data_IF_552425743480
#
_entry.id   IF_552425743480
#
_cell.length_a   1.000
_cell.length_b   1.000
_cell.length_c   1.000
_cell.angle_alpha   90.00
_cell.angle_beta   90.00
_cell.angle_gamma   90.00
#
_symmetry.space_group_name_H-M   'P 1'
#
loop_
_entity.id
_entity.type
_entity.pdbx_description
1 polymer ?
#
# COMPACT_ATOMS: atom_id res chain seq x y z
N UNK A 1 26.02 22.58 -17.08
CA UNK A 1 25.73 21.99 -16.12
C UNK A 1 25.92 20.70 -16.36
N UNK A 2 27.17 19.59 -15.71
CA UNK A 2 26.86 18.13 -15.65
C UNK A 2 25.68 17.56 -15.01
N UNK A 3 25.10 16.58 -15.63
CA UNK A 3 23.84 16.20 -15.04
C UNK A 3 24.19 14.92 -14.49
N UNK A 4 24.46 14.86 -12.90
CA UNK A 4 24.86 13.92 -12.19
C UNK A 4 24.04 12.80 -12.52
N UNK A 5 24.18 11.39 -13.00
CA UNK A 5 23.94 10.04 -12.68
C UNK A 5 24.22 9.45 -11.50
N UNK A 6 23.39 9.10 -10.49
CA UNK A 6 23.74 8.73 -9.83
C UNK A 6 23.28 6.94 -9.95
N UNK A 7 24.21 5.72 -9.80
CA UNK A 7 23.44 4.89 -9.89
C UNK A 7 23.75 3.69 -8.12
N UNK A 8 21.57 3.42 -8.58
CA UNK A 8 22.00 2.89 -7.07
C UNK A 8 21.88 1.42 -7.77
N UNK A 9 22.50 0.43 -7.08
CA UNK A 9 22.68 -1.17 -7.35
C UNK A 9 22.12 -1.37 -5.84
N UNK A 10 20.98 -1.81 -5.95
CA UNK A 10 19.98 -3.00 -4.68
C UNK A 10 20.28 -4.23 -5.27
N UNK A 11 20.72 -5.02 -4.59
CA UNK A 11 20.47 -6.16 -4.53
C UNK A 11 19.43 -7.11 -3.73
N UNK A 12 18.18 -7.39 -4.96
CA UNK A 12 16.95 -7.91 -4.68
C UNK A 12 17.59 -9.30 -4.02
N UNK A 13 17.25 -9.76 -2.79
CA UNK A 13 17.26 -10.63 -2.49
C UNK A 13 15.66 -11.90 -1.93
N UNK A 14 15.41 -12.32 -3.35
CA UNK A 14 14.26 -12.53 -3.09
C UNK A 14 14.62 -14.22 -2.60
N UNK A 15 14.28 -14.59 -1.34
CA UNK A 15 14.01 -16.27 -0.80
C UNK A 15 13.26 -16.71 -1.40
N UNK A 16 13.31 -18.14 -2.24
CA UNK A 16 12.78 -18.90 -3.02
C UNK A 16 11.32 -19.37 -2.56
N UNK A 17 11.02 -19.88 -0.83
CA UNK A 17 9.90 -19.94 -0.33
C UNK A 17 8.78 -18.79 -0.41
N UNK A 18 9.22 -17.48 -0.93
CA UNK A 18 8.90 -15.98 -1.06
C UNK A 18 7.88 -15.80 -2.83
N UNK A 19 8.57 -16.77 -3.55
CA UNK A 19 8.87 -16.71 -4.24
C UNK A 19 7.37 -18.00 -5.36
N UNK A 20 7.29 -19.16 -4.69
CA UNK A 20 6.49 -19.72 -4.60
C UNK A 20 5.35 -19.60 -3.52
N UNK A 21 5.20 -18.76 -2.77
CA UNK A 21 4.18 -18.16 -2.40
C UNK A 21 3.52 -16.85 -2.79
N UNK A 22 4.43 -16.01 -3.43
CA UNK A 22 3.91 -14.68 -4.47
C UNK A 22 3.10 -15.50 -5.73
N UNK A 23 3.98 -16.74 -6.61
CA UNK A 23 3.15 -16.93 -7.59
C UNK A 23 1.48 -17.59 -7.19
N UNK A 24 1.80 -18.24 -6.43
CA UNK A 24 0.23 -18.89 -5.61
C UNK A 24 -0.53 -17.75 -5.55
N UNK A 25 -0.30 -16.71 -4.57
CA UNK A 25 -0.90 -15.84 -4.44
C UNK A 25 -0.80 -14.57 -5.45
N UNK A 26 -0.47 -14.30 -6.69
CA UNK A 26 0.10 -13.08 -7.60
C UNK A 26 -1.54 -12.61 -7.79
N UNK A 27 -2.65 -13.11 -8.08
CA UNK A 27 -3.80 -12.90 -8.14
C UNK A 27 -4.30 -11.70 -6.80
N UNK A 28 -3.95 -12.21 -5.36
CA UNK A 28 -4.11 -11.30 -4.23
C UNK A 28 -3.20 -10.02 -4.27
N UNK A 29 -1.96 -9.90 -4.78
CA UNK A 29 -0.95 -8.95 -4.75
C UNK A 29 -1.43 -8.03 -5.42
N UNK A 30 -1.93 -8.24 -6.75
CA UNK A 30 -2.31 -7.65 -7.71
C UNK A 30 -3.59 -6.87 -7.49
N UNK A 31 -4.11 -7.40 -6.98
CA UNK A 31 -5.62 -6.59 -6.24
C UNK A 31 -4.88 -5.77 -5.55
N UNK A 32 -3.94 -6.25 -5.01
CA UNK A 32 -3.65 -5.11 -3.40
C UNK A 32 -3.08 -4.00 -3.89
N UNK A 33 -2.43 -4.22 -4.72
CA UNK A 33 -1.53 -3.32 -5.65
C UNK A 33 -2.49 -2.22 -6.09
N UNK A 34 -3.67 -2.47 -7.14
CA UNK A 34 -4.77 -1.88 -7.97
C UNK A 34 -5.55 -1.54 -6.89
N UNK A 35 -5.83 -2.03 -6.11
CA UNK A 35 -6.63 -0.79 -5.21
C UNK A 35 -5.54 0.08 -4.65
N UNK A 36 -4.27 -0.14 -4.09
CA UNK A 36 -3.42 1.25 -3.59
C UNK A 36 -3.20 2.33 -4.64
N UNK A 37 -3.19 1.89 -6.13
CA UNK A 37 -2.82 2.21 -7.23
C UNK A 37 -4.28 3.44 -7.59
N UNK A 38 -5.40 2.62 -6.80
CA UNK A 38 -6.92 3.18 -7.21
C UNK A 38 -7.09 4.67 -6.00
N UNK A 39 -6.13 4.16 -5.15
CA UNK A 39 -6.77 5.05 -3.69
C UNK A 39 -5.34 6.24 -3.97
N UNK A 40 -4.24 6.41 -4.98
CA UNK A 40 -3.66 7.48 -4.64
C UNK A 40 -3.74 8.13 -6.04
N UNK A 41 -4.04 7.09 -7.09
CA UNK A 41 -4.74 8.01 -8.11
C UNK A 41 -5.78 9.08 -7.82
N UNK A 42 -7.24 8.38 -7.14
CA UNK A 42 -8.06 9.37 -6.74
C UNK A 42 -7.69 10.18 -5.56
N UNK A 43 -6.70 10.36 -5.01
CA UNK A 43 -6.11 11.23 -3.80
C UNK A 43 -4.19 11.68 -3.93
N UNK A 44 -4.27 12.22 -5.06
CA UNK A 44 -2.72 12.70 -5.19
C UNK A 44 -2.03 13.36 -4.17
N UNK A 45 -2.63 14.13 -3.10
CA UNK A 45 -2.46 14.86 -2.29
C UNK A 45 -1.39 13.89 -1.53
N UNK A 46 -2.04 12.62 -0.91
CA UNK A 46 -1.40 11.86 0.01
C UNK A 46 0.02 11.45 -0.70
N UNK A 47 0.91 11.94 -1.52
CA UNK A 47 2.07 11.92 -2.11
C UNK A 47 2.57 13.12 -1.64
N UNK A 48 2.41 14.26 -1.38
CA UNK A 48 2.77 15.42 -0.76
C UNK A 48 2.96 15.13 0.50
N UNK A 49 2.59 14.28 1.76
CA UNK A 49 2.49 14.06 3.07
C UNK A 49 4.06 13.39 3.44
N UNK A 50 4.44 13.61 4.34
CA UNK A 50 5.27 13.56 4.94
C UNK A 50 5.44 12.31 5.10
N UNK A 51 6.36 10.84 5.29
CA UNK A 51 6.05 9.55 5.68
C UNK A 51 5.10 9.24 7.02
N UNK A 52 5.29 10.37 7.76
CA UNK A 52 5.11 10.32 9.14
C UNK A 52 2.96 10.54 9.20
N UNK A 53 3.31 11.41 8.07
CA UNK A 53 1.31 11.62 7.59
C UNK A 53 0.74 11.20 6.69
N UNK A 54 1.61 10.22 5.89
CA UNK A 54 0.93 9.58 4.73
C UNK A 54 -0.06 7.82 4.75
N UNK A 55 0.81 7.75 5.97
CA UNK A 55 0.55 6.41 6.16
C UNK A 55 -1.01 6.76 7.32
N UNK A 56 -1.15 7.04 8.43
CA UNK A 56 -2.74 7.56 9.10
C UNK A 56 -3.42 8.52 8.18
N UNK A 57 -3.32 8.82 6.96
CA UNK A 57 -4.42 9.59 6.25
C UNK A 57 -4.86 8.40 4.91
N UNK A 58 -3.74 8.01 4.60
CA UNK A 58 -4.15 6.26 3.97
C UNK A 58 -5.04 5.41 4.86
N UNK A 59 -4.71 5.49 6.08
CA UNK A 59 -5.33 4.34 6.80
C UNK A 59 -6.85 5.21 7.43
N UNK A 60 -7.16 6.47 7.02
CA UNK A 60 -8.49 6.89 7.34
C UNK A 60 -9.03 6.83 5.74
N UNK A 61 -8.31 6.82 4.80
CA UNK A 61 -9.12 6.63 3.21
C UNK A 61 -9.55 5.53 3.11
N UNK A 62 -8.90 4.11 3.89
CA UNK A 62 -9.02 2.54 3.75
C UNK A 62 -9.96 2.25 4.41
N UNK A 63 -8.90 1.90 5.45
CA UNK A 63 -9.44 0.93 6.69
C UNK A 63 -10.79 1.42 7.81
N UNK A 64 -11.68 0.53 8.07
CA UNK A 64 -12.71 0.80 8.84
C UNK A 64 -12.03 -0.13 10.16
N UNK A 65 -12.42 1.32 11.26
CA UNK A 65 -11.98 1.56 12.68
C UNK A 65 -12.94 2.02 13.06
N UNK A 66 -13.09 1.57 14.79
CA UNK A 66 -14.10 2.47 15.50
C UNK A 66 -13.97 4.22 15.40
N UNK A 67 -13.00 4.48 15.41
CA UNK A 67 -13.38 5.87 14.54
C UNK A 67 -13.08 6.65 13.38
N UNK A 68 -13.08 5.54 12.42
CA UNK A 68 -13.64 5.85 11.00
C UNK A 68 -14.65 4.75 10.50
N UNK A 69 -15.96 4.96 10.30
CA UNK A 69 -16.67 3.61 10.56
C UNK A 69 -17.25 4.20 8.60
N UNK A 70 -16.92 4.78 8.18
CA UNK A 70 -17.51 4.62 6.80
C UNK A 70 -15.99 5.66 5.94
N UNK A 71 -14.99 4.69 5.72
CA UNK A 71 -13.98 4.87 4.58
C UNK A 71 -14.08 5.27 3.47
N UNK A 72 -14.09 6.33 2.64
CA UNK A 72 -14.35 7.00 1.22
C UNK A 72 -14.44 5.93 0.02
N UNK A 73 -12.96 4.99 0.25
CA UNK A 73 -12.11 3.52 -0.28
C UNK A 73 -11.84 2.53 0.61
N UNK A 74 -12.87 1.65 0.84
CA UNK A 74 -12.78 0.16 2.02
C UNK A 74 -12.11 -0.66 1.52
N UNK A 75 -11.05 -0.75 1.89
CA UNK A 75 -10.46 -1.95 1.34
C UNK A 75 -11.20 -3.64 2.26
N UNK A 76 -12.32 -3.38 2.63
CA UNK A 76 -13.45 -4.54 2.66
C UNK A 76 -13.40 -5.32 1.49
N UNK A 77 -13.38 -4.48 0.28
CA UNK A 77 -13.65 -4.65 -1.31
C UNK A 77 -12.54 -5.90 -1.62
N UNK A 78 -11.52 -6.19 -0.82
CA UNK A 78 -9.99 -7.09 -1.88
C UNK A 78 -10.31 -8.11 -0.72
N UNK A 79 -10.31 -8.37 0.95
CA UNK A 79 -10.60 -9.42 1.17
C UNK A 79 -11.33 -9.11 2.84
N UNK A 80 -12.13 -10.23 3.39
CA UNK A 80 -12.82 -9.89 4.65
C UNK A 80 -12.51 -9.68 6.17
N UNK A 81 -11.39 -10.03 5.66
CA UNK A 81 -10.11 -10.16 7.39
C UNK A 81 -9.17 -9.23 7.02
N UNK A 82 -8.74 -7.88 6.86
CA UNK A 82 -7.93 -7.53 6.37
C UNK A 82 -7.12 -6.90 7.76
N UNK A 83 -6.24 -7.09 8.51
CA UNK A 83 -5.86 -6.36 10.48
C UNK A 83 -5.51 -5.95 9.76
N UNK A 84 -6.86 -4.44 10.48
CA UNK A 84 -6.04 -2.85 10.53
C UNK A 84 -5.00 -2.78 11.56
N UNK A 85 -4.13 -2.26 11.08
CA UNK A 85 -3.32 -1.73 12.61
C UNK A 85 -4.01 -1.36 13.65
N UNK A 86 -3.65 -2.26 14.87
CA UNK A 86 -3.83 -2.24 16.10
C UNK A 86 -3.33 -0.89 16.59
N UNK A 87 -3.70 0.74 16.08
CA UNK A 87 -2.92 1.87 16.65
C UNK A 87 -4.08 2.84 17.18
N UNK A 88 -4.88 2.55 17.87
CA UNK A 88 -5.32 3.64 19.16
C UNK A 88 -4.92 2.88 20.38
#
# INVERSE_FOLDING_TARGET
MAKVTITLRQKFTCQSNHLEWFAANQALFNRVVNFYFDVINAHENLLQLSNKDALPALEKLTHHTKVNTDPIMPLCEIAQDIPSRHLL
#
